data_IF_508751360280
#
_entry.id   IF_508751360280
#
_cell.length_a   1.000
_cell.length_b   1.000
_cell.length_c   1.000
_cell.angle_alpha   90.00
_cell.angle_beta   90.00
_cell.angle_gamma   90.00
#
_symmetry.space_group_name_H-M   'P 1'
#
loop_
_entity.id
_entity.type
_entity.pdbx_description
1 polymer ?
#
# COMPACT_ATOMS: atom_id res chain seq x y z
N UNK A 1 -58.09 -5.44 18.22
CA UNK A 1 -57.33 -5.41 16.47
C UNK A 1 -56.52 -3.94 16.70
N UNK A 2 -55.64 -3.89 17.12
CA UNK A 2 -55.34 -2.56 17.22
C UNK A 2 -53.57 -2.67 16.21
N UNK A 3 -53.52 -1.89 15.50
CA UNK A 3 -52.40 -1.22 13.98
C UNK A 3 -51.11 -1.03 14.97
N UNK A 4 -50.31 -2.16 15.46
CA UNK A 4 -48.87 -1.57 15.31
C UNK A 4 -48.54 -1.29 13.69
N UNK A 5 -48.69 -0.57 13.08
CA UNK A 5 -47.71 0.42 12.57
C UNK A 5 -46.80 0.69 13.54
N UNK A 6 -45.80 0.17 13.89
CA UNK A 6 -44.39 0.91 13.95
C UNK A 6 -43.56 0.90 13.08
N UNK A 7 -43.71 1.61 11.64
CA UNK A 7 -42.47 1.87 10.61
C UNK A 7 -41.43 1.43 10.50
N UNK A 8 -40.69 0.77 10.36
CA UNK A 8 -39.36 0.23 10.08
C UNK A 8 -38.64 1.29 9.58
N UNK A 9 -38.56 2.46 9.70
CA UNK A 9 -38.17 3.84 9.15
C UNK A 9 -36.67 4.47 9.08
N UNK A 10 -36.01 3.43 10.11
CA UNK A 10 -34.30 3.82 10.29
C UNK A 10 -33.61 3.06 9.83
N UNK A 11 -33.44 2.61 8.56
CA UNK A 11 -32.38 1.51 7.61
C UNK A 11 -31.40 2.29 6.95
N UNK A 12 -31.89 3.66 6.51
CA UNK A 12 -30.97 4.36 5.40
C UNK A 12 -30.41 5.64 5.86
N UNK A 13 -30.71 6.04 7.29
CA UNK A 13 -30.00 7.61 7.71
C UNK A 13 -28.27 7.46 7.60
N UNK A 14 -27.71 8.60 6.78
CA UNK A 14 -26.53 8.93 6.73
C UNK A 14 -26.26 9.24 7.93
N UNK A 15 -25.05 8.76 8.76
CA UNK A 15 -24.83 9.33 10.16
C UNK A 15 -23.58 9.81 9.91
N UNK A 16 -23.40 11.18 10.64
CA UNK A 16 -22.13 12.11 10.32
C UNK A 16 -21.04 10.49 11.68
N UNK A 17 -20.00 10.38 10.91
CA UNK A 17 -18.61 10.09 11.80
C UNK A 17 -18.23 10.38 12.64
N UNK A 18 -17.37 11.86 12.08
CA UNK A 18 -16.56 12.67 12.42
C UNK A 18 -17.19 14.32 11.79
N UNK A 19 -16.85 15.05 13.03
CA UNK A 19 -17.09 16.44 12.56
C UNK A 19 -16.11 17.35 12.76
N UNK A 20 -15.45 17.68 11.64
CA UNK A 20 -14.31 18.25 11.11
C UNK A 20 -14.06 19.47 12.34
N UNK A 21 -15.58 20.69 12.41
CA UNK A 21 -14.99 21.60 13.04
C UNK A 21 -14.62 21.54 14.67
N UNK A 22 -14.98 20.10 15.62
CA UNK A 22 -13.89 20.31 16.43
C UNK A 22 -13.24 19.25 16.88
N UNK A 23 -11.92 19.47 15.39
CA UNK A 23 -10.92 18.90 15.23
C UNK A 23 -10.04 20.27 15.05
N UNK A 24 -8.68 20.31 15.27
CA UNK A 24 -7.89 21.19 15.20
C UNK A 24 -7.47 22.09 14.16
N UNK A 25 -7.57 21.12 13.05
CA UNK A 25 -7.71 21.34 11.57
C UNK A 25 -8.26 20.18 10.57
N UNK A 26 -7.96 20.82 8.91
CA UNK A 26 -8.39 19.95 8.41
C UNK A 26 -8.09 18.32 8.12
N UNK A 27 -9.33 17.72 7.97
CA UNK A 27 -9.48 16.26 7.77
C UNK A 27 -8.20 15.91 6.45
N UNK A 28 -7.31 14.94 6.15
CA UNK A 28 -6.43 14.46 5.11
C UNK A 28 -6.23 13.38 4.92
N UNK A 29 -6.93 12.43 3.58
CA UNK A 29 -6.93 11.31 3.83
C UNK A 29 -7.36 10.16 4.59
N UNK A 30 -8.92 10.25 4.57
CA UNK A 30 -9.61 9.57 5.47
C UNK A 30 -9.91 7.74 4.93
N UNK A 31 -9.78 6.74 5.70
CA UNK A 31 -9.73 5.65 4.85
C UNK A 31 -10.55 4.87 6.28
N UNK A 32 -11.79 4.24 5.48
CA UNK A 32 -12.62 3.23 6.52
C UNK A 32 -11.98 1.97 6.60
N UNK A 33 -11.94 0.98 7.47
CA UNK A 33 -11.61 -0.11 7.44
C UNK A 33 -12.71 -1.05 6.74
N UNK A 34 -11.93 -2.36 6.04
CA UNK A 34 -12.62 -3.17 5.24
C UNK A 34 -14.01 -3.85 6.08
N UNK A 35 -14.02 -4.02 7.50
CA UNK A 35 -15.08 -4.63 8.39
C UNK A 35 -15.63 -3.08 8.53
N UNK A 36 -15.66 -1.92 8.52
CA UNK A 36 -16.56 -0.68 8.40
C UNK A 36 -16.87 -0.07 9.85
N UNK A 37 -15.71 -0.54 10.78
CA UNK A 37 -15.79 -0.63 12.30
C UNK A 37 -15.08 0.90 12.27
N UNK A 38 -13.97 0.99 11.55
CA UNK A 38 -13.40 2.29 12.42
C UNK A 38 -12.84 3.23 11.28
N UNK A 39 -13.03 4.28 11.40
CA UNK A 39 -11.95 5.83 10.13
C UNK A 39 -10.81 6.10 10.73
N UNK A 40 -9.66 6.23 10.09
CA UNK A 40 -8.66 6.28 10.55
C UNK A 40 -8.26 7.29 9.81
N UNK A 41 -7.84 8.61 9.50
CA UNK A 41 -7.33 9.99 9.11
C UNK A 41 -6.36 10.80 9.78
N UNK A 42 -5.77 11.91 9.19
CA UNK A 42 -4.75 12.62 9.57
C UNK A 42 -4.96 13.86 9.55
N UNK A 43 -4.97 14.84 10.80
CA UNK A 43 -5.29 16.07 10.97
C UNK A 43 -4.21 16.49 12.01
N UNK A 44 -3.44 17.97 11.18
CA UNK A 44 -2.27 18.90 11.90
C UNK A 44 -1.28 17.80 11.76
N UNK A 45 -0.97 16.69 11.24
CA UNK A 45 0.00 16.05 11.19
C UNK A 45 -0.17 15.22 12.12
N UNK A 46 -1.10 14.53 12.68
CA UNK A 46 -1.33 13.37 13.44
C UNK A 46 -2.19 12.15 13.54
N UNK A 47 -2.47 11.08 13.61
CA UNK A 47 -2.86 9.95 13.20
C UNK A 47 -4.63 10.16 14.52
N UNK A 48 -5.42 9.94 13.50
CA UNK A 48 -6.56 10.00 14.13
C UNK A 48 -7.54 8.35 13.89
N UNK A 49 -8.12 8.04 15.27
CA UNK A 49 -8.78 7.02 14.61
C UNK A 49 -10.19 7.22 15.27
N UNK A 50 -11.69 7.12 14.59
CA UNK A 50 -12.84 7.18 14.82
C UNK A 50 -13.57 5.65 14.58
N UNK A 51 -14.39 5.49 16.12
CA UNK A 51 -15.61 4.50 15.78
C UNK A 51 -16.79 4.44 14.80
N UNK A 52 -16.93 3.57 14.19
CA UNK A 52 -17.85 4.24 13.69
C UNK A 52 -19.44 3.46 14.27
N UNK A 53 -18.82 2.34 14.86
CA UNK A 53 -20.24 1.99 15.67
C UNK A 53 -20.40 3.20 17.32
N UNK A 54 -22.21 3.17 17.21
CA UNK A 54 -22.82 4.15 17.86
C UNK A 54 -22.53 3.01 19.50
N UNK A 55 -22.15 3.85 20.60
CA UNK A 55 -21.82 3.10 21.83
C UNK A 55 -23.53 2.84 21.88
N UNK A 56 -23.39 1.50 22.78
CA UNK A 56 -24.82 0.75 22.68
C UNK A 56 -25.10 1.07 24.11
N UNK A 57 -24.49 1.99 25.22
CA UNK A 57 -24.29 2.14 26.47
C UNK A 57 -24.76 3.38 26.60
N UNK A 58 -24.61 4.56 25.45
CA UNK A 58 -25.39 5.61 25.10
C UNK A 58 -26.91 5.52 24.38
N UNK A 59 -27.90 5.89 25.55
CA UNK A 59 -29.47 6.36 24.91
C UNK A 59 -29.23 7.42 23.83
N UNK A 60 -28.65 7.89 23.73
CA UNK A 60 -28.65 9.02 22.50
C UNK A 60 -28.06 8.91 21.17
N UNK A 61 -27.74 7.74 20.74
CA UNK A 61 -27.33 7.29 19.47
C UNK A 61 -25.83 7.70 19.07
N UNK A 62 -25.24 8.55 20.38
CA UNK A 62 -24.02 9.56 20.08
C UNK A 62 -22.68 8.68 19.46
N UNK A 63 -22.28 8.50 18.40
CA UNK A 63 -20.71 8.06 18.23
C UNK A 63 -19.45 9.39 19.25
N UNK A 64 -18.74 8.31 19.48
CA UNK A 64 -17.37 8.59 20.04
C UNK A 64 -16.81 9.68 19.32
N UNK A 65 -16.00 10.50 19.96
CA UNK A 65 -15.26 11.51 19.78
C UNK A 65 -14.25 10.98 18.93
N UNK A 66 -13.42 11.33 17.81
CA UNK A 66 -12.38 10.80 17.46
C UNK A 66 -10.94 10.81 18.31
N UNK A 67 -10.31 9.88 18.22
CA UNK A 67 -9.10 9.89 19.45
C UNK A 67 -7.77 10.20 18.51
N UNK A 68 -7.08 10.93 19.01
CA UNK A 68 -5.32 11.28 18.75
C UNK A 68 -4.89 10.01 18.99
N UNK A 69 -4.02 9.79 18.21
CA UNK A 69 -3.36 8.41 18.16
C UNK A 69 -1.82 8.90 18.20
N UNK A 70 -0.89 9.87 17.67
CA UNK A 70 -0.07 10.37 18.12
C UNK A 70 -0.08 11.40 18.19
N UNK A 71 1.30 12.31 19.09
CA UNK A 71 1.24 13.48 20.18
C UNK A 71 2.81 13.91 19.73
N UNK A 72 3.43 13.90 18.78
CA UNK A 72 4.80 13.89 18.98
C UNK A 72 4.69 14.88 17.22
N UNK A 73 3.94 15.39 16.29
CA UNK A 73 3.88 16.37 15.74
C UNK A 73 4.01 17.44 15.94
N UNK A 74 3.87 17.56 17.11
CA UNK A 74 3.78 18.64 17.91
C UNK A 74 2.35 20.14 17.52
N UNK A 75 2.04 20.52 18.43
CA UNK A 75 1.00 21.83 17.70
C UNK A 75 1.35 23.14 17.39
N UNK A 76 1.76 22.71 15.96
CA UNK A 76 1.72 24.19 14.98
C UNK A 76 0.47 24.78 13.65
N UNK A 77 -0.12 25.53 14.15
CA UNK A 77 -1.43 25.59 13.42
C UNK A 77 -0.85 25.96 11.95
N UNK A 78 -1.70 25.12 11.22
CA UNK A 78 -2.56 25.14 9.94
C UNK A 78 -0.68 25.28 8.95
N UNK A 79 -0.95 24.06 8.32
CA UNK A 79 -0.11 23.82 7.07
C UNK A 79 -1.38 24.78 5.91
N UNK A 80 -0.15 25.91 5.99
CA UNK A 80 -0.71 27.28 4.66
C UNK A 80 -0.79 28.57 5.46
N UNK A 81 -0.65 28.39 6.54
CA UNK A 81 -0.31 30.01 7.27
C UNK A 81 0.42 30.89 7.07
N UNK A 82 1.03 31.38 6.11
CA UNK A 82 1.86 32.43 6.02
C UNK A 82 1.93 33.18 6.92
N UNK A 83 2.90 33.38 7.76
CA UNK A 83 3.12 34.47 8.95
C UNK A 83 4.12 35.17 8.52
N UNK A 84 3.86 36.94 8.61
CA UNK A 84 4.04 37.65 7.87
C UNK A 84 5.51 38.15 8.02
N UNK A 85 6.34 36.76 8.62
CA UNK A 85 7.96 36.98 9.39
C UNK A 85 8.51 35.54 8.67
N UNK A 86 7.64 35.26 7.84
CA UNK A 86 7.60 34.09 6.82
C UNK A 86 8.50 32.85 7.56
N UNK A 87 8.17 32.36 8.70
CA UNK A 87 8.50 31.07 9.37
C UNK A 87 6.92 30.40 9.74
N UNK A 88 6.94 29.66 8.96
CA UNK A 88 5.53 28.63 8.83
C UNK A 88 6.13 27.66 10.06
N UNK A 89 5.80 28.02 11.06
CA UNK A 89 6.64 27.29 11.83
C UNK A 89 5.96 25.03 12.03
N UNK A 90 5.39 24.76 10.87
CA UNK A 90 5.13 23.14 10.73
C UNK A 90 6.00 22.71 11.54
N UNK A 91 5.81 21.96 12.51
CA UNK A 91 6.45 20.89 12.80
C UNK A 91 6.41 19.82 11.60
N UNK A 92 8.00 19.49 11.00
CA UNK A 92 8.32 18.67 10.08
C UNK A 92 8.45 17.27 10.56
N UNK A 93 7.99 16.85 12.25
CA UNK A 93 7.35 15.67 12.57
C UNK A 93 5.88 15.49 11.84
N UNK A 94 5.76 14.45 10.94
CA UNK A 94 4.61 14.19 10.56
C UNK A 94 4.11 12.11 10.65
N UNK A 95 2.73 11.96 11.32
CA UNK A 95 2.20 10.91 11.21
C UNK A 95 1.62 10.36 10.24
N UNK A 96 1.43 9.82 9.50
CA UNK A 96 0.59 8.72 8.60
C UNK A 96 0.18 9.56 7.39
N UNK A 97 1.24 10.09 7.04
CA UNK A 97 0.96 10.96 5.41
C UNK A 97 2.62 10.18 4.89
N UNK A 98 2.52 9.77 3.69
CA UNK A 98 3.70 9.36 2.93
C UNK A 98 4.35 10.88 2.98
N UNK A 99 5.85 10.45 2.69
CA UNK A 99 6.75 11.90 2.80
C UNK A 99 6.58 12.31 1.40
N UNK A 100 7.31 13.55 0.81
CA UNK A 100 7.62 14.25 0.00
C UNK A 100 8.06 12.86 -1.30
N UNK A 101 9.41 12.22 -1.41
CA UNK A 101 9.84 10.95 -2.27
C UNK A 101 8.78 10.19 -2.34
N UNK A 102 8.51 9.98 -1.55
CA UNK A 102 6.95 8.38 -1.76
C UNK A 102 6.35 8.71 -2.08
N UNK A 103 5.58 10.34 -1.97
CA UNK A 103 4.49 10.47 -2.86
C UNK A 103 4.67 10.61 -4.52
N UNK A 104 6.18 11.61 -5.12
CA UNK A 104 6.56 12.24 -6.15
C UNK A 104 7.31 11.16 -6.78
N UNK A 105 7.98 10.57 -6.57
CA UNK A 105 9.31 9.59 -6.74
C UNK A 105 8.68 7.82 -6.76
N UNK A 106 7.76 7.58 -5.88
CA UNK A 106 7.49 6.06 -5.44
C UNK A 106 6.09 5.75 -5.74
N UNK A 107 5.30 6.79 -6.19
CA UNK A 107 3.85 6.56 -6.24
C UNK A 107 3.03 6.12 -4.99
N UNK A 108 3.70 6.59 -3.93
CA UNK A 108 2.65 5.92 -2.77
C UNK A 108 2.51 7.18 -1.66
N UNK A 109 0.99 7.72 -2.01
CA UNK A 109 0.34 8.47 -1.58
C UNK A 109 -0.29 8.36 -0.35
N UNK A 110 -0.25 6.66 0.45
CA UNK A 110 -0.39 6.54 1.62
C UNK A 110 0.39 6.47 2.57
N UNK A 111 0.33 7.30 4.34
CA UNK A 111 1.39 7.01 4.97
C UNK A 111 0.68 5.88 6.30
N UNK A 112 -0.52 5.69 5.90
CA UNK A 112 -1.13 4.82 7.08
C UNK A 112 -2.06 3.36 6.28
N UNK A 113 -2.09 2.35 7.11
CA UNK A 113 -2.65 1.06 6.62
C UNK A 113 -3.81 0.42 7.79
N UNK A 114 -4.70 0.54 7.78
CA UNK A 114 -5.84 -0.74 8.88
C UNK A 114 -5.57 -1.79 8.61
N UNK A 115 -5.58 -2.28 9.36
CA UNK A 115 -5.30 -4.07 9.40
C UNK A 115 -6.70 -4.65 8.77
N UNK A 116 -6.67 -5.73 8.43
CA UNK A 116 -8.23 -6.20 7.76
C UNK A 116 -9.48 -6.76 8.61
N UNK A 117 -8.50 -6.79 9.92
CA UNK A 117 -9.51 -7.14 11.42
C UNK A 117 -9.83 -6.12 11.73
N UNK A 118 -9.25 -4.94 11.82
CA UNK A 118 -9.27 -3.05 12.25
C UNK A 118 -9.02 -3.05 13.67
N UNK A 119 -8.12 -4.48 14.02
CA UNK A 119 -6.96 -4.25 15.36
C UNK A 119 -6.42 -3.14 15.47
N UNK A 120 -5.25 -3.09 14.23
CA UNK A 120 -4.37 -2.65 14.12
C UNK A 120 -3.91 -1.16 13.06
N UNK A 121 -3.58 0.03 13.07
CA UNK A 121 -2.89 0.59 12.23
C UNK A 121 -1.61 0.36 11.96
N UNK A 122 -0.56 0.15 11.05
CA UNK A 122 0.48 0.71 10.66
C UNK A 122 0.52 2.11 10.36
N UNK A 123 1.60 3.05 10.48
CA UNK A 123 1.61 4.44 10.07
C UNK A 123 3.24 4.86 9.78
N UNK A 124 3.35 5.04 9.08
CA UNK A 124 5.19 5.76 8.93
C UNK A 124 4.98 7.70 10.04
N UNK A 125 5.78 7.69 10.42
CA UNK A 125 5.93 8.94 10.71
C UNK A 125 7.34 9.37 10.11
N UNK A 126 7.56 10.87 9.51
CA UNK A 126 8.65 11.05 8.78
C UNK A 126 9.13 12.29 9.56
N UNK A 127 10.02 12.45 9.65
CA UNK A 127 11.18 13.74 10.58
C UNK A 127 11.96 14.11 9.29
N UNK A 128 11.59 15.45 8.91
CA UNK A 128 12.20 16.54 7.87
C UNK A 128 13.04 17.13 8.47
N UNK A 129 13.12 17.45 9.95
CA UNK A 129 13.54 19.15 10.93
C UNK A 129 14.71 18.95 10.20
N UNK A 130 15.64 18.08 9.58
CA UNK A 130 17.12 18.29 9.54
C UNK A 130 17.26 18.97 7.52
N UNK A 131 16.18 18.89 7.36
CA UNK A 131 16.27 19.65 5.77
C UNK A 131 15.94 20.79 5.82
N UNK A 132 16.61 21.88 4.84
CA UNK A 132 16.30 23.16 5.38
C UNK A 132 15.22 22.78 4.22
N UNK A 133 14.92 24.80 4.70
CA UNK A 133 13.18 25.15 3.94
C UNK A 133 14.00 25.64 2.47
N UNK A 134 13.23 25.27 1.36
CA UNK A 134 13.05 25.46 0.08
C UNK A 134 11.78 26.33 -0.09
N UNK A 135 12.23 27.90 -0.39
CA UNK A 135 11.30 28.71 -0.60
C UNK A 135 11.07 28.86 -2.39
N UNK A 136 9.67 28.42 -2.09
CA UNK A 136 8.70 27.99 -3.68
C UNK A 136 7.77 29.76 -3.60
N UNK A 137 8.31 30.60 -5.11
CA UNK A 137 7.27 31.77 -5.60
C UNK A 137 6.33 31.89 -6.04
N UNK A 138 4.90 31.99 -5.90
CA UNK A 138 3.97 31.78 -6.55
C UNK A 138 3.79 32.70 -7.68
N UNK A 139 4.45 33.11 -8.45
CA UNK A 139 4.64 34.10 -9.38
C UNK A 139 3.50 34.01 -10.07
N UNK A 140 2.50 35.37 -10.62
CA UNK A 140 1.31 35.54 -11.02
C UNK A 140 0.04 35.45 -10.21
N UNK A 141 0.10 35.29 -9.21
CA UNK A 141 -0.47 35.27 -7.78
C UNK A 141 -1.08 36.91 -7.97
N UNK A 142 -1.92 37.64 -7.84
CA UNK A 142 -2.70 38.53 -7.18
C UNK A 142 -1.58 39.52 -5.71
N UNK A 143 -1.44 38.71 -4.62
CA UNK A 143 -0.25 38.98 -3.56
C UNK A 143 1.16 38.48 -4.61
N UNK A 144 1.60 39.50 -4.64
CA UNK A 144 2.85 39.13 -5.77
C UNK A 144 4.02 38.80 -4.00
N UNK A 145 3.54 38.80 -3.26
CA UNK A 145 4.59 38.17 -2.33
C UNK A 145 4.28 36.60 -1.49
N UNK A 146 3.65 35.98 -2.46
CA UNK A 146 3.14 35.20 -2.02
C UNK A 146 3.64 34.25 -2.26
N UNK A 147 3.89 32.90 -1.40
CA UNK A 147 5.22 32.02 -1.73
C UNK A 147 4.86 30.70 -0.55
N UNK A 148 5.51 29.70 -0.63
CA UNK A 148 5.41 28.28 0.66
C UNK A 148 6.55 28.26 0.52
N UNK A 149 6.98 27.14 1.87
CA UNK A 149 8.27 26.86 2.13
C UNK A 149 8.12 25.20 2.14
N UNK A 150 9.26 24.77 1.53
CA UNK A 150 8.73 23.03 1.00
C UNK A 150 10.17 22.45 2.16
N UNK A 151 10.22 21.43 2.87
CA UNK A 151 11.47 20.60 2.85
C UNK A 151 11.96 19.95 1.93
N UNK A 152 12.59 20.76 0.93
CA UNK A 152 12.97 19.54 -0.68
C UNK A 152 14.10 18.74 -0.18
N UNK A 153 14.15 17.50 -0.60
CA UNK A 153 15.18 16.46 -0.45
C UNK A 153 16.12 16.95 -1.89
N UNK A 154 16.78 17.44 -2.05
CA UNK A 154 17.53 17.83 -3.52
C UNK A 154 18.29 16.17 -3.55
N UNK A 155 18.99 16.12 -4.53
CA UNK A 155 19.27 15.01 -5.14
C UNK A 155 21.00 14.91 -4.47
N UNK A 156 21.45 14.02 -3.77
CA UNK A 156 22.49 14.18 -2.65
C UNK A 156 22.47 14.59 -1.38
N UNK A 157 21.53 15.24 -1.13
CA UNK A 157 21.02 16.24 0.11
C UNK A 157 20.29 15.04 1.05
N UNK A 158 20.61 14.93 2.24
CA UNK A 158 19.53 13.99 3.36
C UNK A 158 18.19 13.78 3.07
N UNK A 159 17.43 12.55 2.89
CA UNK A 159 16.39 12.14 2.62
C UNK A 159 15.50 12.85 4.51
N UNK A 160 14.07 12.51 3.93
CA UNK A 160 13.23 12.43 5.51
C UNK A 160 13.55 10.96 6.39
N UNK A 161 13.66 11.10 7.63
CA UNK A 161 13.89 9.97 7.76
C UNK A 161 12.62 9.36 8.41
N UNK A 162 12.30 8.46 7.79
CA UNK A 162 11.23 7.47 8.03
C UNK A 162 11.04 6.32 8.97
N UNK A 163 10.13 6.35 10.02
CA UNK A 163 9.80 5.06 10.60
C UNK A 163 8.56 4.25 10.50
N UNK A 164 8.63 3.38 10.62
CA UNK A 164 6.72 2.57 10.89
C UNK A 164 6.42 1.74 12.50
N UNK A 165 5.55 2.61 12.17
CA UNK A 165 4.96 2.18 13.77
C UNK A 165 3.65 1.54 13.46
N UNK A 166 3.34 0.65 14.41
CA UNK A 166 1.78 -0.15 14.78
C UNK A 166 1.34 0.49 15.87
N UNK A 167 0.05 0.71 16.16
CA UNK A 167 -0.86 1.32 16.86
C UNK A 167 -1.79 0.07 16.75
N UNK A 168 -2.77 0.09 17.94
CA UNK A 168 -3.69 -1.41 18.40
C UNK A 168 -4.28 0.38 18.46
N UNK A 169 -5.95 0.23 17.99
CA UNK A 169 -6.81 0.59 17.21
C UNK A 169 -7.88 1.17 18.16
N UNK A 170 -8.11 0.36 19.36
CA UNK A 170 -8.73 0.66 20.66
C UNK A 170 -7.54 1.00 21.99
N UNK A 171 -6.66 0.34 21.62
CA UNK A 171 -5.75 0.66 22.98
C UNK A 171 -5.07 1.62 23.43
N UNK A 172 -4.15 1.86 24.52
CA UNK A 172 -4.09 3.60 25.06
C UNK A 172 -3.53 4.18 24.26
N UNK A 173 -3.21 5.72 24.00
CA UNK A 173 -2.78 6.68 23.13
C UNK A 173 -0.93 6.52 23.63
N UNK A 174 0.00 6.50 23.00
CA UNK A 174 1.12 6.64 22.68
C UNK A 174 1.76 5.03 22.38
N UNK A 175 1.02 4.28 22.51
CA UNK A 175 1.64 3.09 22.91
C UNK A 175 2.11 2.53 21.03
N UNK A 176 2.95 2.63 20.88
CA UNK A 176 3.87 2.44 19.37
C UNK A 176 4.40 1.07 19.48
N UNK A 177 4.27 0.06 18.73
CA UNK A 177 5.46 -0.98 18.53
C UNK A 177 6.08 -0.35 17.07
N UNK A 178 7.30 -0.32 17.33
CA UNK A 178 8.32 0.40 16.24
C UNK A 178 8.78 -1.10 15.28
N UNK A 179 8.74 -0.91 14.21
CA UNK A 179 9.09 -1.93 13.13
C UNK A 179 10.81 -1.41 12.71
N UNK A 180 11.70 -2.48 12.84
CA UNK A 180 12.87 -2.46 12.53
C UNK A 180 13.08 -2.54 10.95
N UNK A 181 13.21 -1.35 9.83
CA UNK A 181 13.00 -1.22 8.55
C UNK A 181 14.67 -0.96 7.96
N UNK A 182 15.07 -0.61 8.56
CA UNK A 182 16.80 -0.44 8.37
C UNK A 182 17.46 -0.84 8.89
N UNK A 183 17.74 -2.01 9.46
CA UNK A 183 18.31 -3.32 9.36
C UNK A 183 19.21 -3.76 8.73
N UNK A 184 18.18 -4.46 7.49
CA UNK A 184 18.25 -4.61 5.98
C UNK A 184 19.75 -4.10 4.93
N UNK A 185 19.83 -2.93 5.70
CA UNK A 185 20.62 -1.76 4.69
C UNK A 185 21.91 -1.43 5.78
N UNK A 186 21.91 -1.53 6.86
CA UNK A 186 22.71 -1.31 7.97
C UNK A 186 24.29 -1.70 7.84
N UNK A 187 25.08 -0.56 7.42
CA UNK A 187 26.43 -0.71 7.37
C UNK A 187 27.05 -0.91 8.45
N UNK A 188 28.01 -2.30 8.68
CA UNK A 188 28.64 -2.99 9.91
C UNK A 188 29.93 -1.71 10.20
N UNK A 189 30.02 -0.74 9.63
CA UNK A 189 30.59 0.25 10.07
C UNK A 189 30.73 1.63 10.72
N UNK A 190 29.67 1.49 11.45
CA UNK A 190 28.98 3.04 11.95
C UNK A 190 28.98 3.81 10.98
N UNK A 191 28.67 4.30 10.08
CA UNK A 191 28.48 5.32 8.96
C UNK A 191 27.00 5.75 9.16
N UNK A 192 26.67 7.08 9.41
CA UNK A 192 25.20 7.21 9.83
C UNK A 192 24.79 7.46 8.51
N UNK A 193 24.59 6.66 7.48
CA UNK A 193 24.32 6.30 6.10
C UNK A 193 23.30 5.24 5.91
N UNK A 194 23.60 4.24 7.28
CA UNK A 194 22.82 3.33 7.54
C UNK A 194 21.17 3.09 7.98
N UNK A 195 20.87 4.67 8.64
CA UNK A 195 20.02 5.08 8.82
C UNK A 195 18.58 5.40 7.65
N UNK A 196 18.80 5.88 6.04
CA UNK A 196 18.63 6.24 4.92
C UNK A 196 17.63 5.15 4.31
N UNK A 197 16.67 4.56 4.88
CA UNK A 197 15.67 3.74 3.86
C UNK A 197 14.60 4.43 2.78
N UNK A 198 14.54 3.99 1.71
CA UNK A 198 13.02 4.17 1.23
C UNK A 198 11.96 3.12 2.00
N UNK A 199 10.89 4.05 1.95
CA UNK A 199 9.37 2.87 2.83
C UNK A 199 8.80 2.72 1.52
N UNK A 200 9.15 1.65 0.35
CA UNK A 200 8.51 1.96 -1.08
C UNK A 200 7.02 1.35 -0.78
N UNK A 201 6.74 0.58 -0.28
CA UNK A 201 5.18 -0.11 0.39
C UNK A 201 5.17 -0.58 1.33
N UNK A 202 3.98 -0.72 1.99
CA UNK A 202 3.29 -1.50 2.86
C UNK A 202 2.02 -1.82 2.83
N UNK A 203 1.74 -3.19 2.96
CA UNK A 203 0.58 -4.75 2.92
C UNK A 203 0.18 -5.22 4.10
N UNK A 204 -0.52 -5.30 4.50
CA UNK A 204 -1.46 -5.93 5.79
C UNK A 204 -1.39 -7.48 4.66
N UNK A 205 -1.19 -8.41 5.38
CA UNK A 205 -1.52 -10.08 4.59
C UNK A 205 -3.04 -9.91 4.92
N UNK A 206 -3.47 -11.04 3.90
CA UNK A 206 -4.52 -11.78 4.26
C UNK A 206 -4.86 -12.74 5.01
N UNK A 207 -5.80 -13.20 5.63
CA UNK A 207 -6.29 -14.12 6.80
C UNK A 207 -5.64 -15.69 6.10
N UNK A 208 -4.61 -16.47 7.01
CA UNK A 208 -4.54 -17.27 6.65
C UNK A 208 -4.40 -18.38 7.54
N UNK A 209 -4.62 -19.93 7.53
CA UNK A 209 -4.37 -20.65 8.26
C UNK A 209 -3.50 -21.32 8.91
N UNK A 210 -2.59 -21.22 8.22
CA UNK A 210 -1.02 -21.25 8.11
C UNK A 210 0.12 -20.54 8.84
N UNK A 211 -0.91 -18.82 8.78
CA UNK A 211 0.19 -17.85 9.58
C UNK A 211 -0.63 -17.51 10.80
N UNK A 212 -0.10 -17.87 11.65
CA UNK A 212 -0.89 -17.64 13.34
C UNK A 212 -1.56 -16.44 13.58
N UNK A 213 -0.57 -15.14 12.95
CA UNK A 213 -0.72 -13.62 13.62
C UNK A 213 -1.02 -13.10 12.23
N UNK A 214 -1.42 -11.99 12.98
CA UNK A 214 -1.47 -10.87 11.25
C UNK A 214 -0.35 -10.54 11.15
N UNK A 215 0.30 -9.78 9.91
CA UNK A 215 1.70 -10.17 9.46
C UNK A 215 1.27 -9.00 8.55
N UNK A 216 2.24 -7.91 7.98
CA UNK A 216 2.80 -7.12 7.51
C UNK A 216 3.97 -6.93 6.40
N UNK A 217 3.28 -7.08 5.60
CA UNK A 217 4.71 -6.93 4.66
C UNK A 217 5.14 -5.65 3.74
N UNK A 218 6.47 -5.49 4.41
CA UNK A 218 7.07 -4.12 4.24
C UNK A 218 8.20 -4.26 2.52
N UNK A 219 8.27 -3.39 1.87
CA UNK A 219 9.21 -3.05 1.03
C UNK A 219 9.90 -1.80 1.35
N UNK A 220 11.19 -2.12 1.35
CA UNK A 220 12.29 -1.32 1.44
C UNK A 220 12.84 -1.30 0.61
N UNK A 221 13.74 0.14 0.01
CA UNK A 221 15.09 0.44 -1.14
C UNK A 221 16.38 0.65 -0.22
N UNK A 222 17.39 0.36 -0.26
CA UNK A 222 18.57 1.68 -0.64
C UNK A 222 18.59 3.07 -0.88
N UNK A 223 19.13 3.36 -1.03
CA UNK A 223 19.48 4.86 -0.95
C UNK A 223 19.55 5.18 -2.75
N UNK A 224 20.38 4.40 -3.33
CA UNK A 224 21.03 3.69 -4.89
C UNK A 224 19.55 3.46 -5.37
N UNK A 225 18.96 2.89 -4.61
CA UNK A 225 17.83 2.42 -5.35
C UNK A 225 18.35 0.83 -6.31
N UNK A 226 19.19 -0.04 -5.94
CA UNK A 226 19.73 -1.24 -6.54
C UNK A 226 19.37 -2.19 -5.79
N UNK A 227 18.70 -2.31 -4.79
CA UNK A 227 18.70 -3.40 -3.83
C UNK A 227 16.84 -2.75 -3.35
N UNK A 228 16.11 -3.96 -3.03
CA UNK A 228 14.84 -4.02 -2.85
C UNK A 228 14.29 -5.14 -1.66
N UNK A 229 14.38 -4.65 -0.76
CA UNK A 229 13.77 -5.61 0.14
C UNK A 229 12.65 -6.06 0.62
N UNK A 230 11.52 -7.43 0.49
CA UNK A 230 10.42 -7.31 0.90
C UNK A 230 10.27 -8.19 2.69
N UNK A 231 10.04 -7.44 3.36
CA UNK A 231 10.34 -8.35 5.01
C UNK A 231 8.48 -8.46 5.24
N UNK A 232 8.63 -9.51 6.29
CA UNK A 232 7.28 -9.63 7.22
C UNK A 232 7.49 -9.57 8.25
N UNK A 233 6.37 -8.63 8.92
CA UNK A 233 6.56 -8.62 10.25
C UNK A 233 5.52 -9.61 10.97
N UNK A 234 5.39 -10.58 11.83
CA UNK A 234 4.45 -10.83 12.56
C UNK A 234 3.96 -10.48 13.91
N UNK A 235 2.60 -9.85 14.06
CA UNK A 235 2.03 -8.41 14.72
C UNK A 235 1.46 -9.55 15.81
N UNK A 236 1.68 -9.07 16.91
CA UNK A 236 0.85 -10.25 18.35
C UNK A 236 2.18 -11.46 17.92
N UNK A 237 2.89 -11.87 17.09
CA UNK A 237 4.15 -12.62 17.88
C UNK A 237 3.71 -12.82 19.38
N UNK A 238 4.03 -14.04 20.18
CA UNK A 238 5.41 -13.96 21.53
C UNK A 238 6.41 -13.54 20.50
N UNK A 239 7.45 -12.26 21.20
CA UNK A 239 8.71 -12.03 20.45
C UNK A 239 9.29 -13.34 20.99
N UNK A 240 10.27 -13.73 19.63
CA UNK A 240 10.89 -15.10 20.14
C UNK A 240 11.65 -15.08 21.25
N UNK A 241 11.04 -15.93 22.04
CA UNK A 241 11.47 -16.75 23.57
C UNK A 241 13.19 -16.85 23.35
N UNK A 242 13.75 -15.97 22.20
CA UNK A 242 15.22 -16.14 22.29
C UNK A 242 15.82 -14.19 22.21
N UNK A 243 15.01 -13.54 22.34
CA UNK A 243 14.71 -11.77 22.76
C UNK A 243 14.66 -11.89 24.35
N UNK A 244 16.01 -11.50 25.23
CA UNK A 244 16.21 -11.68 26.71
C UNK A 244 16.38 -9.96 26.74
N UNK A 245 15.07 -8.59 25.94
CA UNK A 245 14.99 -7.68 25.96
C UNK A 245 13.57 -7.31 26.08
N UNK A 246 12.96 -7.35 27.42
CA UNK A 246 11.95 -6.24 27.64
C UNK A 246 12.30 -4.52 27.86
N UNK A 247 12.31 -4.31 26.71
CA UNK A 247 12.62 -2.91 26.28
C UNK A 247 12.17 -2.51 24.79
N UNK A 248 12.71 -1.21 24.75
CA UNK A 248 12.30 -0.22 23.87
C UNK A 248 12.32 -0.89 22.22
N UNK A 249 12.95 -2.17 21.88
CA UNK A 249 13.51 -2.56 20.83
C UNK A 249 12.47 -2.52 19.93
N UNK A 250 12.95 -2.10 18.67
CA UNK A 250 12.10 -1.94 17.20
C UNK A 250 11.99 -3.86 17.32
N UNK A 251 10.20 -3.93 16.75
CA UNK A 251 10.15 -5.64 16.56
C UNK A 251 11.22 -5.66 15.00
N UNK A 252 11.76 -6.96 15.34
CA UNK A 252 12.20 -7.39 13.97
C UNK A 252 11.88 -8.06 12.82
N UNK A 253 11.53 -7.73 11.35
CA UNK A 253 11.29 -8.83 10.45
C UNK A 253 11.95 -9.78 9.56
N UNK A 254 11.19 -10.73 9.40
CA UNK A 254 11.96 -11.63 8.64
C UNK A 254 11.60 -11.47 6.85
N UNK A 255 13.17 -11.46 6.59
CA UNK A 255 13.38 -10.71 5.21
C UNK A 255 12.96 -12.15 4.47
N UNK A 256 12.44 -12.17 3.21
CA UNK A 256 11.45 -12.80 2.35
C UNK A 256 11.77 -12.60 1.07
N UNK A 257 12.33 -11.63 0.54
CA UNK A 257 12.84 -11.39 -0.77
C UNK A 257 13.87 -10.56 -0.73
N UNK A 258 15.05 -10.18 -1.47
CA UNK A 258 15.72 -9.04 -2.01
C UNK A 258 16.23 -9.66 -3.34
N UNK A 259 15.85 -8.22 -3.70
CA UNK A 259 16.00 -8.48 -5.43
C UNK A 259 17.13 -7.33 -5.67
N UNK A 260 18.00 -7.37 -6.70
CA UNK A 260 19.44 -6.68 -7.07
C UNK A 260 19.71 -6.72 -8.24
N UNK A 261 19.71 -5.01 -8.63
CA UNK A 261 19.68 -4.26 -9.75
C UNK A 261 20.85 -5.50 -10.69
N UNK A 262 20.83 -5.03 -12.39
CA UNK A 262 21.81 -5.45 -12.75
C UNK A 262 22.78 -4.56 -12.63
N UNK A 263 23.93 -4.48 -13.25
CA UNK A 263 25.35 -3.80 -12.93
C UNK A 263 24.69 -1.94 -13.79
N UNK A 264 24.53 -1.52 -13.72
CA UNK A 264 24.60 -0.23 -14.22
C UNK A 264 22.71 0.28 -14.15
N UNK A 265 21.93 -0.70 -13.83
CA UNK A 265 20.25 -0.41 -13.74
C UNK A 265 19.90 0.04 -11.96
N UNK A 266 18.91 0.23 -12.38
CA UNK A 266 18.15 0.20 -11.16
C UNK A 266 16.52 -0.53 -10.62
N UNK A 267 16.09 -0.76 -9.95
CA UNK A 267 14.94 -1.40 -9.72
C UNK A 267 13.83 -0.16 -9.61
N UNK A 268 12.94 -1.10 -10.89
CA UNK A 268 11.51 -0.63 -10.75
C UNK A 268 10.39 -1.21 -9.60
N UNK A 269 10.02 0.16 -9.10
CA UNK A 269 8.93 -0.02 -8.13
C UNK A 269 7.40 -0.59 -9.16
N UNK A 270 6.54 -1.76 -8.41
CA UNK A 270 6.04 -1.96 -8.37
C UNK A 270 4.60 -2.30 -7.29
N UNK A 271 2.89 -2.47 -7.92
CA UNK A 271 2.42 -2.67 -6.95
C UNK A 271 1.79 -4.46 -7.08
N UNK A 272 2.33 -5.18 -7.04
CA UNK A 272 2.34 -6.68 -7.59
C UNK A 272 3.39 -7.19 -6.25
N UNK A 273 2.42 -7.64 -5.22
CA UNK A 273 2.88 -8.13 -4.52
C UNK A 273 1.10 -8.91 -3.11
N UNK A 274 0.81 -10.47 -3.79
CA UNK A 274 -0.66 -10.98 -3.69
C UNK A 274 -0.29 -11.56 -2.78
N UNK A 275 -0.64 -11.25 -1.31
CA UNK A 275 -0.34 -12.20 0.17
C UNK A 275 -1.63 -13.54 -0.54
N UNK A 276 -1.92 -15.05 -0.07
CA UNK A 276 -2.30 -16.10 -0.34
C UNK A 276 -2.86 -16.51 0.75
N UNK A 277 -4.29 -17.15 0.93
CA UNK A 277 -4.29 -17.82 2.06
C UNK A 277 -3.57 -19.25 2.57
N UNK A 278 -2.85 -19.23 1.44
CA UNK A 278 -2.00 -20.60 1.56
C UNK A 278 -0.69 -20.12 2.76
N UNK A 279 -0.76 -19.18 2.66
CA UNK A 279 0.50 -18.09 3.50
C UNK A 279 1.31 -18.10 2.56
N UNK A 280 1.45 -18.06 1.15
CA UNK A 280 2.32 -17.84 0.54
C UNK A 280 1.75 -16.96 -0.43
N UNK A 281 2.54 -15.76 -1.53
CA UNK A 281 2.31 -15.15 -2.29
C UNK A 281 3.05 -14.68 -3.71
N UNK A 282 2.15 -14.37 -4.15
CA UNK A 282 2.77 -13.61 -6.10
C UNK A 282 3.39 -12.12 -6.21
N UNK A 283 4.90 -12.64 -6.16
CA UNK A 283 5.09 -11.52 -6.65
C UNK A 283 5.77 -11.26 -7.85
N UNK A 284 6.04 -9.85 -8.28
CA UNK A 284 6.90 -9.72 -9.61
C UNK A 284 8.31 -9.43 -9.59
N UNK A 285 8.85 -10.36 -10.87
CA UNK A 285 10.64 -9.31 -10.48
C UNK A 285 11.01 -9.69 -11.78
N UNK A 286 11.98 -8.80 -12.27
CA UNK A 286 12.70 -8.10 -13.92
C UNK A 286 14.24 -9.28 -13.22
N UNK A 287 14.19 -9.95 -12.77
CA UNK A 287 15.54 -10.62 -12.07
C UNK A 287 16.37 -11.57 -13.73
N UNK A 288 15.04 -12.64 -13.26
CA UNK A 288 15.68 -13.41 -14.48
C UNK A 288 16.15 -12.77 -15.88
N UNK A 289 15.21 -12.21 -17.24
CA UNK A 289 15.18 -11.87 -17.89
C UNK A 289 15.21 -10.41 -17.90
N UNK A 290 15.23 -9.34 -17.24
CA UNK A 290 15.08 -8.00 -17.06
C UNK A 290 13.93 -7.22 -17.53
N UNK A 291 12.70 -8.01 -18.23
CA UNK A 291 11.38 -8.18 -17.74
C UNK A 291 10.41 -8.57 -16.76
N UNK A 292 9.49 -7.86 -16.47
CA UNK A 292 9.11 -8.07 -15.18
C UNK A 292 7.76 -9.22 -15.44
N UNK A 293 8.19 -10.44 -14.81
CA UNK A 293 7.27 -11.94 -14.54
C UNK A 293 6.86 -12.04 -12.95
N UNK A 294 5.35 -12.62 -12.99
CA UNK A 294 5.17 -13.31 -11.70
C UNK A 294 5.88 -14.62 -11.74
N UNK A 295 6.02 -14.73 -10.26
CA UNK A 295 6.40 -15.69 -9.43
C UNK A 295 5.63 -16.01 -8.51
N UNK A 296 5.03 -17.14 -8.27
CA UNK A 296 4.60 -18.16 -6.43
C UNK A 296 5.58 -18.02 -5.80
N UNK A 297 5.58 -17.85 -4.58
CA UNK A 297 6.85 -18.05 -3.35
C UNK A 297 5.84 -18.51 -2.44
N UNK A 298 6.72 -19.40 -1.39
CA UNK A 298 6.01 -19.83 0.01
C UNK A 298 6.05 -18.85 1.00
N UNK A 299 5.65 -19.21 2.22
CA UNK A 299 5.19 -18.04 3.43
C UNK A 299 6.94 -17.55 3.59
N UNK A 300 7.99 -18.64 3.43
CA UNK A 300 9.04 -18.25 3.89
C UNK A 300 10.03 -17.56 2.78
N UNK A 301 9.60 -17.09 1.64
CA UNK A 301 9.98 -16.20 0.62
C UNK A 301 10.30 -17.47 -0.59
N UNK A 302 10.65 -18.44 -0.37
CA UNK A 302 11.00 -19.42 -1.40
C UNK A 302 10.39 -19.77 -2.43
N UNK A 303 10.72 -19.24 -3.64
CA UNK A 303 10.62 -19.65 -4.79
C UNK A 303 9.60 -20.77 -5.49
N UNK A 304 8.64 -21.15 -5.58
CA UNK A 304 7.76 -22.47 -5.90
C UNK A 304 7.67 -22.58 -7.25
N UNK A 305 7.28 -21.57 -8.32
CA UNK A 305 7.34 -21.99 -9.49
C UNK A 305 7.01 -20.48 -10.35
N UNK A 306 7.76 -19.68 -11.55
CA UNK A 306 7.99 -18.86 -12.13
C UNK A 306 6.17 -19.06 -13.02
N UNK A 307 5.21 -17.97 -12.70
CA UNK A 307 3.73 -18.18 -13.21
C UNK A 307 3.95 -17.47 -14.58
N UNK A 308 4.78 -16.84 -15.05
CA UNK A 308 4.44 -16.53 -16.71
C UNK A 308 5.86 -15.98 -16.93
N UNK A 309 6.94 -17.01 -16.69
CA UNK A 309 7.88 -17.35 -17.53
C UNK A 309 7.57 -18.71 -18.63
N UNK A 310 7.81 -18.87 -19.96
CA UNK A 310 7.37 -19.73 -20.29
C UNK A 310 9.29 -20.33 -21.06
N UNK A 311 9.53 -21.40 -20.83
CA UNK A 311 11.00 -22.02 -20.53
C UNK A 311 11.36 -22.74 -21.91
N UNK A 312 10.08 -22.86 -22.66
CA UNK A 312 10.13 -24.11 -23.71
C UNK A 312 9.81 -23.34 -24.79
N UNK A 313 8.87 -22.46 -24.80
CA UNK A 313 8.53 -22.03 -26.45
C UNK A 313 8.41 -19.92 -26.23
N UNK A 314 8.60 -19.47 -25.84
CA UNK A 314 8.64 -17.83 -25.38
C UNK A 314 10.20 -17.38 -25.15
N UNK A 315 10.75 -16.14 -26.06
CA UNK A 315 11.99 -15.87 -25.61
C UNK A 315 11.48 -14.78 -24.31
N UNK A 316 10.04 -14.39 -23.64
CA UNK A 316 10.32 -13.91 -22.27
C UNK A 316 10.60 -12.34 -22.42
N UNK A 317 10.51 -12.01 -23.58
CA UNK A 317 10.43 -10.48 -24.15
C UNK A 317 9.40 -9.55 -23.88
N UNK A 318 9.20 -9.08 -23.00
CA UNK A 318 7.98 -8.68 -22.70
C UNK A 318 7.46 -8.39 -20.94
N UNK A 319 6.52 -7.55 -20.85
CA UNK A 319 6.26 -7.60 -19.22
C UNK A 319 5.12 -7.56 -19.03
N UNK A 320 4.97 -8.04 -17.47
CA UNK A 320 3.36 -7.75 -16.97
C UNK A 320 3.52 -6.50 -16.58
N UNK A 321 2.38 -6.08 -16.11
CA UNK A 321 2.26 -4.55 -16.01
C UNK A 321 0.95 -4.74 -14.49
N UNK A 322 0.31 -5.20 -14.25
CA UNK A 322 -0.41 -5.43 -12.77
C UNK A 322 -0.98 -6.58 -12.62
N UNK A 323 -0.77 -7.36 -11.77
CA UNK A 323 -1.71 -8.40 -11.39
C UNK A 323 -2.07 -7.93 -9.54
N UNK A 324 -3.37 -7.87 -9.62
CA UNK A 324 -4.04 -7.65 -8.32
C UNK A 324 -4.29 -8.80 -7.37
N UNK A 325 -5.30 -8.48 -6.24
CA UNK A 325 -5.59 -9.88 -5.28
C UNK A 325 -6.92 -10.11 -6.28
N UNK A 326 -7.83 -9.56 -7.03
CA UNK A 326 -8.55 -10.30 -7.40
C UNK A 326 -9.04 -10.53 -8.61
N UNK A 327 -7.36 -10.81 -8.86
CA UNK A 327 -6.70 -11.28 -10.55
C UNK A 327 -6.53 -12.91 -10.60
N UNK A 328 -6.43 -13.42 -9.00
CA UNK A 328 -5.89 -14.73 -8.72
C UNK A 328 -7.27 -15.36 -8.23
N UNK A 329 -7.36 -16.32 -8.96
CA UNK A 329 -8.54 -17.25 -9.18
C UNK A 329 -8.10 -18.74 -8.46
N UNK A 330 -7.46 -18.77 -7.24
CA UNK A 330 -7.29 -20.25 -6.23
C UNK A 330 -7.91 -21.09 -6.46
N UNK A 331 -9.15 -21.19 -6.38
CA UNK A 331 -9.96 -22.50 -6.74
C UNK A 331 -9.62 -22.91 -7.91
N UNK A 332 -9.50 -22.44 -9.30
CA UNK A 332 -9.27 -22.85 -10.28
C UNK A 332 -8.08 -22.93 -10.75
N UNK A 333 -7.22 -22.04 -10.04
CA UNK A 333 -5.57 -22.17 -10.53
C UNK A 333 -5.38 -21.04 -11.77
N UNK A 334 -6.11 -19.95 -11.39
CA UNK A 334 -5.82 -19.20 -12.68
C UNK A 334 -5.65 -18.04 -12.12
N UNK A 335 -4.47 -17.45 -12.86
CA UNK A 335 -4.04 -15.62 -12.50
C UNK A 335 -3.58 -15.20 -13.76
N UNK A 336 -4.64 -14.08 -13.39
CA UNK A 336 -5.06 -13.07 -14.61
C UNK A 336 -4.34 -11.97 -13.80
N UNK A 337 -3.54 -11.34 -15.27
CA UNK A 337 -2.53 -10.14 -15.12
C UNK A 337 -2.78 -9.03 -16.96
N UNK A 338 -2.06 -7.98 -16.70
CA UNK A 338 -1.98 -7.17 -17.19
C UNK A 338 -0.71 -6.94 -18.26
N UNK A 339 -0.35 -6.85 -19.38
CA UNK A 339 0.71 -7.25 -19.36
C UNK A 339 1.04 -6.55 -21.43
N UNK A 340 2.13 -7.19 -21.98
CA UNK A 340 2.71 -6.49 -23.12
C UNK A 340 2.74 -7.50 -24.11
N UNK A 341 2.31 -8.97 -23.87
CA UNK A 341 2.89 -10.15 -24.30
C UNK A 341 2.92 -10.21 -25.94
N UNK A 342 1.96 -9.63 -26.35
CA UNK A 342 1.42 -9.60 -27.69
C UNK A 342 1.73 -8.00 -28.75
N UNK A 343 2.91 -7.27 -27.71
CA UNK A 343 3.90 -6.40 -28.37
C UNK A 343 3.88 -5.05 -27.60
N UNK A 344 4.46 -4.27 -27.50
CA UNK A 344 5.12 -3.50 -26.50
C UNK A 344 4.06 -1.97 -27.09
N UNK A 345 3.43 -2.18 -27.80
CA UNK A 345 2.67 -0.91 -28.52
C UNK A 345 1.10 -0.96 -27.74
N UNK A 346 0.93 -2.46 -27.32
CA UNK A 346 -0.50 -2.63 -26.58
C UNK A 346 -0.56 -3.40 -25.53
N UNK A 347 -1.56 -3.22 -24.37
CA UNK A 347 -1.58 -3.57 -23.28
C UNK A 347 -2.79 -4.64 -23.09
N UNK A 348 -2.70 -5.98 -23.02
CA UNK A 348 -4.15 -6.70 -22.40
C UNK A 348 -4.00 -7.25 -21.09
N UNK A 349 -5.12 -7.84 -20.54
CA UNK A 349 -5.74 -9.18 -19.88
C UNK A 349 -5.29 -10.36 -20.75
N UNK A 350 -4.58 -11.10 -19.38
CA UNK A 350 -4.07 -12.40 -19.88
C UNK A 350 -4.28 -13.44 -18.29
N UNK A 351 -4.44 -14.91 -19.40
CA UNK A 351 -4.64 -15.93 -18.44
C UNK A 351 -3.61 -16.88 -18.22
N UNK A 352 -2.79 -17.48 -16.84
CA UNK A 352 -2.44 -18.66 -17.32
C UNK A 352 -3.10 -19.48 -16.07
N UNK A 353 -1.92 -20.70 -16.08
CA UNK A 353 -2.62 -21.76 -14.56
C UNK A 353 -0.83 -22.31 -14.21
N UNK A 354 -0.56 -22.67 -13.42
CA UNK A 354 0.37 -23.15 -12.92
C UNK A 354 0.88 -24.63 -13.44
N UNK A 355 -0.56 -25.45 -13.94
CA UNK A 355 -0.77 -26.95 -14.57
C UNK A 355 -0.09 -26.79 -15.82
N UNK A 356 -0.13 -25.99 -16.57
CA UNK A 356 0.28 -24.96 -17.88
C UNK A 356 -0.89 -26.06 -18.72
N UNK A 357 -1.09 -25.50 -19.49
CA UNK A 357 -2.36 -26.63 -20.42
C UNK A 357 -1.55 -26.98 -21.32
N UNK A 358 -2.06 -28.59 -21.40
CA UNK A 358 -1.19 -29.35 -21.84
C UNK A 358 -1.60 -29.43 -23.45
N UNK A 359 -1.57 -28.31 -23.85
CA UNK A 359 -1.51 -27.99 -25.61
C UNK A 359 -0.28 -27.19 -26.34
N UNK A 360 0.19 -26.37 -24.92
CA UNK A 360 1.35 -25.45 -25.20
C UNK A 360 1.33 -24.16 -25.47
N UNK A 361 0.12 -23.88 -25.13
CA UNK A 361 -0.56 -23.04 -24.79
C UNK A 361 -0.84 -22.06 -23.42
N UNK A 362 1.16 -21.71 -22.68
CA UNK A 362 0.98 -21.56 -21.54
C UNK A 362 0.55 -20.23 -21.25
N UNK A 363 0.06 -19.13 -21.62
CA UNK A 363 -0.46 -18.00 -21.64
C UNK A 363 -1.72 -17.69 -22.74
N UNK A 364 -2.82 -17.47 -22.31
CA UNK A 364 -4.12 -17.28 -23.13
C UNK A 364 -4.37 -15.53 -22.96
N UNK A 365 -4.54 -14.89 -23.73
CA UNK A 365 -4.85 -13.56 -24.05
C UNK A 365 -6.64 -13.53 -23.68
N UNK A 366 -7.03 -12.80 -23.16
CA UNK A 366 -8.26 -12.62 -22.49
C UNK A 366 -9.36 -11.09 -23.53
N UNK A 367 -8.90 -10.38 -23.78
CA UNK A 367 -8.86 -9.17 -24.02
C UNK A 367 -8.68 -9.12 -25.71
N UNK A 368 -9.71 -8.88 -26.68
CA UNK A 368 -9.89 -9.35 -28.40
C UNK A 368 -9.78 -8.45 -28.82
N UNK A 369 -9.92 -7.05 -28.58
CA UNK A 369 -9.65 -5.85 -29.63
C UNK A 369 -7.75 -5.40 -29.41
N UNK A 370 -7.52 -5.15 -30.42
CA UNK A 370 -5.59 -4.63 -30.58
C UNK A 370 -6.02 -3.27 -30.04
N UNK A 371 -5.00 -2.66 -28.57
CA UNK A 371 -4.48 -1.36 -28.65
C UNK A 371 -4.59 -1.42 -26.99
N UNK A 372 -4.72 -0.50 -26.67
CA UNK A 372 -4.05 -0.50 -25.02
C UNK A 372 -5.72 -0.93 -23.97
N UNK A 373 -5.58 -2.00 -23.08
CA UNK A 373 -6.47 -2.29 -22.32
C UNK A 373 -5.89 -1.25 -20.59
N UNK A 374 -6.84 -1.67 -19.87
CA UNK A 374 -6.56 -1.01 -18.56
C UNK A 374 -8.15 -1.83 -17.88
N UNK A 375 -7.58 -2.68 -17.19
CA UNK A 375 -8.63 -3.71 -16.52
C UNK A 375 -9.14 -2.91 -15.07
N UNK A 376 -10.37 -1.93 -14.95
CA UNK A 376 -10.51 -1.68 -13.75
C UNK A 376 -10.83 -2.53 -12.53
N UNK A 377 -11.38 -3.55 -12.84
CA UNK A 377 -11.99 -4.13 -11.94
C UNK A 377 -12.26 -5.77 -12.97
N UNK A 378 -12.26 -6.73 -11.71
CA UNK A 378 -12.25 -8.84 -12.38
C UNK A 378 -13.05 -9.42 -11.12
N UNK A 379 -14.31 -9.55 -11.34
CA UNK A 379 -14.56 -10.79 -10.10
C UNK A 379 -14.17 -11.92 -10.82
N UNK A 380 -13.17 -12.67 -10.44
CA UNK A 380 -12.69 -14.52 -11.35
C UNK A 380 -14.29 -15.03 -10.54
N UNK A 381 -14.61 -14.98 -9.33
CA UNK A 381 -15.69 -16.11 -9.24
C UNK A 381 -16.96 -15.51 -9.85
N UNK A 382 -17.28 -14.86 -10.76
CA UNK A 382 -18.47 -14.77 -11.80
C UNK A 382 -17.96 -14.63 -13.13
N UNK A 383 -16.07 -14.74 -13.33
CA UNK A 383 -16.06 -14.70 -14.62
C UNK A 383 -16.25 -13.19 -15.14
N UNK A 384 -16.49 -11.75 -14.66
CA UNK A 384 -17.05 -10.65 -15.06
C UNK A 384 -15.45 -9.62 -14.86
N UNK A 385 -15.55 -8.76 -15.99
CA UNK A 385 -14.06 -8.14 -16.04
C UNK A 385 -14.78 -7.03 -16.39
N UNK A 386 -14.65 -5.50 -15.83
CA UNK A 386 -14.73 -4.30 -16.46
C UNK A 386 -13.04 -3.69 -17.01
N UNK A 387 -13.19 -3.16 -18.51
CA UNK A 387 -12.11 -3.23 -19.38
C UNK A 387 -12.29 -1.87 -20.05
N UNK A 388 -11.58 -1.01 -19.71
CA UNK A 388 -11.25 0.66 -20.62
C UNK A 388 -10.25 0.20 -21.18
N UNK A 389 -10.67 0.53 -22.49
CA UNK A 389 -9.49 0.65 -23.65
C UNK A 389 -9.70 1.67 -24.85
N UNK A 390 -8.28 1.97 -25.44
CA UNK A 390 -8.56 2.73 -26.62
C UNK A 390 -7.65 2.65 -27.75
N UNK A 391 -7.53 3.21 -28.79
CA UNK A 391 -6.50 2.72 -29.80
C UNK A 391 -6.01 4.19 -30.86
N UNK A 392 -5.49 3.72 -31.35
CA UNK A 392 -4.85 4.89 -32.45
C UNK A 392 -5.84 5.51 -33.19
N UNK A 393 -6.82 4.27 -33.66
CA UNK A 393 -7.90 3.62 -34.46
C UNK A 393 -9.65 4.49 -33.99
N UNK A 394 -9.54 4.14 -32.28
CA UNK A 394 -11.08 3.72 -31.52
C UNK A 394 -10.93 4.75 -30.81
N UNK A 395 -11.85 5.79 -30.52
CA UNK A 395 -11.58 6.39 -29.29
C UNK A 395 -12.13 5.12 -27.95
N UNK A 396 -11.45 6.44 -26.30
CA UNK A 396 -12.08 5.52 -25.80
C UNK A 396 -13.35 5.10 -25.33
N UNK A 397 -13.21 3.86 -24.72
CA UNK A 397 -14.49 2.89 -24.49
C UNK A 397 -14.46 1.86 -23.15
N UNK A 398 -15.51 2.20 -22.51
CA UNK A 398 -15.82 1.34 -21.66
C UNK A 398 -16.20 0.47 -21.15
N UNK A 399 -16.34 -0.99 -21.14
CA UNK A 399 -16.98 -2.38 -21.07
C UNK A 399 -16.86 -2.79 -20.11
N UNK A 400 -17.87 -4.00 -19.50
CA UNK A 400 -18.16 -5.22 -18.96
C UNK A 400 -18.35 -6.10 -19.95
N UNK A 401 -17.32 -7.12 -19.61
CA UNK A 401 -17.11 -8.53 -19.95
C UNK A 401 -17.30 -9.60 -19.21
N UNK A 402 -17.82 -10.33 -20.06
CA UNK A 402 -17.80 -11.90 -18.82
C UNK A 402 -17.05 -12.70 -20.03
N UNK A 403 -16.03 -13.16 -18.72
CA UNK A 403 -15.04 -14.22 -19.71
C UNK A 403 -15.88 -15.47 -19.44
N UNK A 404 -16.31 -16.28 -20.69
CA UNK A 404 -16.86 -17.83 -19.98
C UNK A 404 -15.47 -18.58 -19.74
N UNK A 405 -15.25 -18.75 -18.35
CA UNK A 405 -14.32 -19.30 -17.78
C UNK A 405 -14.30 -20.87 -18.41
N UNK A 406 -13.54 -21.65 -19.50
CA UNK A 406 -13.56 -22.61 -19.34
C UNK A 406 -13.27 -23.73 -18.87
N UNK A 407 -14.07 -24.12 -17.50
CA UNK A 407 -13.62 -25.22 -16.61
C UNK A 407 -13.10 -26.63 -17.60
N UNK A 408 -12.37 -26.72 -18.51
CA UNK A 408 -11.90 -28.02 -19.50
C UNK A 408 -11.12 -28.40 -17.65
N UNK A 409 -11.92 -29.36 -17.04
CA UNK A 409 -11.09 -30.33 -16.41
C UNK A 409 -12.31 -31.54 -16.75
N UNK A 410 -11.01 -31.60 -17.72
CA UNK A 410 -10.62 -33.76 -18.00
C UNK A 410 -10.48 -34.36 -16.98
#
# INVERSE_FOLDING_TARGET
KNDNKNDNKNKNELVRIVDSSKLPGAITDPHISDDGSIVAFVCENELYVASTTIDPNNSNGKILPPRQMTHDAGSSSTAGTVTNDGTSATSGIINGLADFIAMEEMSRNEGFWISPDSQFVAFEQSDELHIPNYRIVHQGQADPTRQEDHRYPFAGMPNPRVKLGILDSEGEEDTVTWLDIHSSFAGGDGDDNGDEVYLARVRWGVASPFLKHQHLYVQVMNREQTELVLLRFDINGETNDDDDGGGDAPLKGKELIRETAKEGAWHNLHDILVPLPSGGFVWASERDTGFRHLYLHDGDGQMIVPITLDTEHDDNQWMVDACTPDMVDQQRDNFYFTGTKDGAKESHLYCTSIDRYGDGETIRRVTLEGGVHSVLAINTRTGIFVNSWSSIHKHHKVASHTVLLFTQRY
#
